data_IF_585112379211
#
_entry.id   IF_585112379211
#
_cell.length_a   1.000
_cell.length_b   1.000
_cell.length_c   1.000
_cell.angle_alpha   90.00
_cell.angle_beta   90.00
_cell.angle_gamma   90.00
#
_symmetry.space_group_name_H-M   'P 1'
#
loop_
_entity.id
_entity.type
_entity.pdbx_description
1 polymer ?
#
# COMPACT_ATOMS: atom_id res chain seq x y z
N UNK A 1 -2.42 2.53 19.47
CA UNK A 1 -2.22 3.78 18.47
C UNK A 1 -1.26 3.66 17.38
N UNK A 2 -0.99 3.87 16.59
CA UNK A 2 0.78 3.72 15.89
C UNK A 2 1.45 4.91 16.24
N UNK A 3 2.32 4.96 16.91
CA UNK A 3 3.64 5.82 16.70
C UNK A 3 3.78 6.95 15.56
N UNK A 4 3.61 8.00 15.78
CA UNK A 4 3.64 9.08 15.08
C UNK A 4 5.07 9.03 14.02
N UNK A 5 6.02 8.25 14.59
CA UNK A 5 7.23 8.58 13.77
C UNK A 5 6.84 7.18 12.56
N UNK A 6 6.25 6.22 12.57
CA UNK A 6 5.59 5.11 12.30
C UNK A 6 4.21 5.41 11.10
N UNK A 7 3.24 6.13 11.49
CA UNK A 7 2.51 6.88 10.78
C UNK A 7 2.91 7.62 9.56
N UNK A 8 4.11 8.65 9.87
CA UNK A 8 4.67 9.17 9.25
C UNK A 8 5.32 8.53 7.94
N UNK A 9 6.06 7.48 8.49
CA UNK A 9 6.35 6.96 7.66
C UNK A 9 5.63 6.20 7.11
N UNK A 10 4.61 5.66 7.79
CA UNK A 10 3.32 4.93 6.43
C UNK A 10 2.82 6.00 5.34
N UNK A 11 2.47 7.09 5.99
CA UNK A 11 2.01 8.48 4.92
C UNK A 11 2.95 8.52 3.62
N UNK A 12 4.36 8.34 3.93
CA UNK A 12 5.42 8.27 2.90
C UNK A 12 5.30 7.21 1.79
N UNK A 13 5.25 6.03 2.47
CA UNK A 13 4.91 4.98 1.56
C UNK A 13 4.27 5.04 0.68
N UNK A 14 2.89 5.44 1.06
CA UNK A 14 1.75 5.37 0.47
C UNK A 14 1.35 6.73 -0.85
N UNK A 15 2.77 7.67 -0.67
CA UNK A 15 2.78 8.67 -1.68
C UNK A 15 4.25 8.30 -2.40
N UNK A 16 4.78 7.33 -1.94
CA UNK A 16 5.67 6.49 -2.95
C UNK A 16 4.92 5.68 -3.83
N UNK A 17 4.41 4.71 -3.00
CA UNK A 17 3.70 4.20 -3.97
C UNK A 17 2.41 4.78 -5.33
N UNK A 18 2.06 5.32 -4.87
CA UNK A 18 0.96 7.14 -5.49
C UNK A 18 2.00 7.14 -6.86
N UNK A 19 2.96 7.48 -6.30
CA UNK A 19 3.91 7.86 -7.82
C UNK A 19 4.71 7.12 -8.38
N UNK A 20 4.90 5.60 -7.93
CA UNK A 20 5.02 4.48 -8.52
C UNK A 20 4.04 4.12 -9.24
N UNK A 21 2.78 4.10 -9.32
CA UNK A 21 1.76 3.47 -9.76
C UNK A 21 1.87 2.74 -10.74
N UNK A 22 2.52 3.49 -11.92
CA UNK A 22 2.64 2.58 -13.50
C UNK A 22 3.69 1.75 -13.31
N UNK A 23 4.68 1.32 -12.21
CA UNK A 23 5.65 0.14 -12.46
C UNK A 23 4.93 -0.86 -11.65
N UNK A 24 4.05 -0.46 -10.55
CA UNK A 24 3.15 -1.54 -10.05
C UNK A 24 2.00 -2.46 -11.04
N UNK A 25 1.61 -1.40 -11.94
CA UNK A 25 0.48 -1.81 -12.90
C UNK A 25 1.02 -2.19 -13.76
N UNK A 26 2.31 -2.36 -14.35
CA UNK A 26 3.07 -3.14 -15.18
C UNK A 26 3.46 -4.03 -14.48
N UNK A 27 3.82 -4.51 -13.48
CA UNK A 27 4.16 -5.73 -12.76
C UNK A 27 3.17 -6.63 -12.41
N UNK A 28 1.61 -6.21 -12.09
CA UNK A 28 0.32 -6.66 -12.21
C UNK A 28 -0.44 -7.43 -13.76
N UNK A 29 0.56 -6.70 -14.34
CA UNK A 29 -0.12 -6.98 -15.95
C UNK A 29 0.71 -8.32 -16.76
N UNK A 30 1.67 -8.35 -15.76
CA UNK A 30 2.42 -9.86 -16.00
C UNK A 30 1.89 -10.81 -15.66
N UNK A 31 1.03 -10.68 -14.61
CA UNK A 31 -0.05 -11.87 -13.96
C UNK A 31 -1.10 -12.44 -14.85
N UNK A 32 -1.64 -10.89 -16.00
CA UNK A 32 -2.54 -10.65 -16.84
C UNK A 32 -3.26 -12.47 -16.83
N UNK A 33 -2.90 -13.75 -17.31
CA UNK A 33 -3.09 -14.89 -17.54
C UNK A 33 -3.92 -15.51 -15.81
N UNK A 34 -3.49 -14.87 -15.02
CA UNK A 34 -3.78 -15.65 -13.34
C UNK A 34 -4.90 -14.37 -12.95
N UNK A 35 -5.01 -13.33 -13.39
CA UNK A 35 -6.06 -12.61 -12.67
C UNK A 35 -6.95 -11.39 -13.74
N UNK A 36 -8.28 -11.49 -13.66
CA UNK A 36 -9.36 -10.78 -14.56
C UNK A 36 -9.08 -9.54 -14.00
N UNK A 37 -8.89 -8.72 -13.35
CA UNK A 37 -8.84 -6.87 -13.08
C UNK A 37 -7.22 -6.86 -12.82
N UNK A 38 -6.46 -5.99 -14.08
CA UNK A 38 -4.96 -5.60 -13.76
C UNK A 38 -5.32 -4.56 -12.88
N UNK A 39 -6.13 -3.64 -12.81
CA UNK A 39 -5.85 -2.49 -11.76
C UNK A 39 -6.44 -2.98 -10.53
N UNK A 40 -7.33 -3.82 -9.96
CA UNK A 40 -7.94 -4.30 -8.91
C UNK A 40 -6.16 -5.29 -8.47
N UNK A 41 -5.59 -6.06 -9.06
CA UNK A 41 -4.26 -6.66 -8.86
C UNK A 41 -3.50 -5.57 -7.92
N UNK A 42 -2.74 -4.57 -9.24
CA UNK A 42 -2.26 -3.46 -8.62
C UNK A 42 -2.44 -2.69 -7.89
N UNK A 43 -4.00 -2.46 -7.50
CA UNK A 43 -4.27 -1.60 -6.29
C UNK A 43 -3.95 -3.14 -4.60
N UNK A 44 -3.93 -4.11 -4.76
CA UNK A 44 -3.58 -4.96 -4.17
C UNK A 44 -2.55 -5.26 -3.85
N UNK A 45 -1.68 -5.21 -4.76
CA UNK A 45 0.02 -5.26 -4.85
C UNK A 45 0.25 -4.26 -4.11
N UNK A 46 0.06 -2.80 -4.17
CA UNK A 46 0.30 -1.71 -3.26
C UNK A 46 -0.19 -1.95 -1.96
N UNK A 47 -1.27 -2.14 -1.70
CA UNK A 47 -1.96 -2.30 -0.40
C UNK A 47 -0.80 -3.13 0.32
N UNK A 48 -0.63 -4.38 -0.18
CA UNK A 48 0.22 -5.66 0.42
C UNK A 48 1.48 -4.75 0.81
N UNK A 49 2.52 -4.15 -0.14
CA UNK A 49 3.32 -3.83 -0.10
C UNK A 49 3.65 -2.90 1.18
N UNK A 50 2.90 -1.69 1.11
CA UNK A 50 2.26 -0.82 2.35
C UNK A 50 2.68 -1.56 3.57
N UNK A 51 1.73 -2.63 3.47
CA UNK A 51 1.59 -3.56 4.86
C UNK A 51 2.74 -4.08 5.04
N UNK A 52 3.34 -4.60 4.10
CA UNK A 52 4.62 -5.01 4.34
C UNK A 52 6.01 -3.94 5.01
N UNK A 53 5.72 -3.01 4.78
CA UNK A 53 6.32 -1.64 5.04
C UNK A 53 5.96 -1.43 6.70
N UNK A 54 4.57 -1.28 6.99
CA UNK A 54 4.23 -0.92 8.13
C UNK A 54 4.41 -2.36 9.26
N UNK A 55 4.95 -3.57 8.76
CA UNK A 55 5.11 -4.82 9.75
C UNK A 55 6.47 -4.59 9.86
N UNK A 56 7.22 -4.45 9.19
CA UNK A 56 8.75 -3.90 9.14
C UNK A 56 8.86 -2.63 10.02
N UNK A 57 8.61 -1.69 9.71
CA UNK A 57 8.55 -0.62 10.86
C UNK A 57 8.40 -1.11 12.44
N UNK A 58 7.67 -2.06 12.43
CA UNK A 58 7.32 -2.58 13.49
C UNK A 58 8.60 -3.32 14.56
N UNK A 59 8.68 -4.66 13.17
CA UNK A 59 9.67 -5.55 13.51
C UNK A 59 11.39 -4.73 13.80
N UNK A 60 11.90 -3.52 13.37
CA UNK A 60 13.07 -3.22 13.78
C UNK A 60 12.52 -1.99 14.90
N UNK A 61 11.84 -2.66 15.36
CA UNK A 61 12.04 -1.88 16.89
C UNK A 61 11.62 -2.78 18.05
N UNK A 62 11.91 -4.13 17.33
CA UNK A 62 11.87 -5.16 18.24
C UNK A 62 10.20 -5.22 18.47
N UNK A 63 9.40 -5.06 18.07
CA UNK A 63 7.58 -4.55 18.38
C UNK A 63 6.78 -5.87 17.03
N UNK A 64 5.87 -5.68 17.91
CA UNK A 64 4.45 -6.26 16.57
C UNK A 64 3.22 -5.25 17.09
N UNK A 65 2.62 -4.98 15.57
CA UNK A 65 1.74 -4.32 16.03
C UNK A 65 0.54 -4.85 16.51
N UNK A 66 -0.27 -3.90 17.60
CA UNK A 66 -1.13 -4.55 18.05
C UNK A 66 -2.37 -4.47 17.22
N UNK A 67 -3.73 -5.07 17.93
CA UNK A 67 -4.59 -5.04 17.01
C UNK A 67 -5.34 -3.58 16.25
N UNK A 68 -5.48 -2.49 17.58
CA UNK A 68 -5.60 -1.58 17.22
C UNK A 68 -4.62 -0.75 16.34
N UNK A 69 -3.47 -1.18 15.87
CA UNK A 69 -2.60 -0.31 15.12
C UNK A 69 -2.81 -0.92 14.50
N UNK A 70 -3.43 -2.40 13.72
CA UNK A 70 -3.73 -2.97 12.43
C UNK A 70 -5.14 -2.00 12.24
N UNK A 71 -6.25 -1.51 13.13
CA UNK A 71 -7.44 -1.17 12.88
C UNK A 71 -6.72 0.46 12.24
N UNK A 72 -6.26 1.05 13.10
CA UNK A 72 -5.58 2.16 12.31
C UNK A 72 -5.12 2.38 11.08
N UNK A 73 -3.79 1.29 10.85
CA UNK A 73 -3.28 1.27 9.23
C UNK A 73 -4.73 0.60 8.08
N UNK A 74 -5.38 0.48 8.94
CA UNK A 74 -6.92 -0.13 7.93
C UNK A 74 -7.80 1.08 7.52
N UNK A 75 -7.76 2.47 8.85
CA UNK A 75 -8.06 3.23 8.39
C UNK A 75 -7.60 4.28 7.36
N UNK A 76 -6.12 4.32 7.87
CA UNK A 76 -5.27 4.86 6.49
C UNK A 76 -5.34 4.42 5.16
N UNK A 77 -5.20 3.71 5.15
CA UNK A 77 -5.50 2.92 3.41
C UNK A 77 -6.71 3.14 2.95
N UNK A 78 -7.58 3.17 3.95
CA UNK A 78 -9.36 3.22 3.71
C UNK A 78 -9.47 4.90 3.02
N UNK A 79 -8.64 5.91 3.87
CA UNK A 79 -8.45 7.03 3.59
C UNK A 79 -7.83 7.77 1.93
N UNK A 80 -6.70 6.97 1.90
CA UNK A 80 -5.96 7.02 0.52
C UNK A 80 -6.24 5.99 -0.29
N UNK A 81 -7.52 5.24 -0.03
CA UNK A 81 -7.73 3.98 -1.32
C UNK A 81 -8.12 4.84 -2.84
N UNK A 82 -8.78 5.66 -2.70
CA UNK A 82 -8.80 6.15 -3.91
C UNK A 82 -8.02 7.09 -4.46
N UNK A 83 -6.88 7.75 -3.75
CA UNK A 83 -5.97 8.34 -4.67
C UNK A 83 -5.15 6.91 -5.02
N UNK A 84 -4.75 5.88 -4.23
CA UNK A 84 -4.03 4.86 -4.87
C UNK A 84 -4.78 4.34 -6.08
N UNK A 85 -6.18 4.33 -6.28
CA UNK A 85 -7.14 3.84 -7.27
C UNK A 85 -6.91 4.44 -8.51
N UNK A 86 -6.90 5.51 -8.20
CA UNK A 86 -6.71 6.51 -9.12
C UNK A 86 -5.58 7.16 -9.81
N UNK A 87 -4.75 6.55 -8.86
CA UNK A 87 -3.00 6.97 -10.15
C UNK A 87 -2.65 5.39 -10.48
N UNK A 88 -3.45 4.34 -10.40
CA UNK A 88 -3.38 3.59 -11.28
C UNK A 88 -4.04 3.92 -12.87
N UNK A 89 -5.65 4.09 -12.21
CA UNK A 89 -5.92 3.76 -13.56
C UNK A 89 -5.28 5.25 -14.51
N UNK A 90 -4.91 6.34 -13.85
CA UNK A 90 -3.84 7.20 -14.61
C UNK A 90 -3.16 7.19 -15.11
N UNK A 91 -2.29 6.08 -14.83
CA UNK A 91 -1.01 5.07 -15.09
C UNK A 91 -0.73 4.88 -16.45
N UNK A 92 0.29 5.41 -17.61
CA UNK A 92 0.04 5.01 -18.74
C UNK A 92 0.95 4.10 -18.63
N UNK A 93 0.87 2.90 -19.32
CA UNK A 93 1.88 1.72 -19.42
C UNK A 93 1.81 0.87 -20.99
#
# INVERSE_FOLDING_TARGET
MIPHTTRQFIDSLIDYYISEAASYKQLARTYSEEVEDIDANAFGIIVGCIYSGFLQAYQNQKQKPLLEDTQEFTQMIKTRAAQIKRSILDAKI
#
